data_IF_827093358427
#
_entry.id   IF_827093358427
#
_cell.length_a   1.000
_cell.length_b   1.000
_cell.length_c   1.000
_cell.angle_alpha   90.00
_cell.angle_beta   90.00
_cell.angle_gamma   90.00
#
_symmetry.space_group_name_H-M   'P 1'
#
loop_
_entity.id
_entity.type
_entity.pdbx_description
1 polymer ?
#
# COMPACT_ATOMS: atom_id res chain seq x y z
N UNK A 1 3.39 -14.71 19.00
CA UNK A 1 4.37 -14.26 18.18
C UNK A 1 5.66 -13.81 18.72
N UNK A 2 6.78 -14.15 18.43
CA UNK A 2 7.96 -14.00 18.99
C UNK A 2 8.27 -12.31 18.57
N UNK A 3 8.63 -11.31 19.78
CA UNK A 3 9.04 -9.76 19.16
C UNK A 3 10.04 -10.01 18.01
N UNK A 4 11.06 -10.95 17.53
CA UNK A 4 12.23 -10.60 16.70
C UNK A 4 10.79 -10.44 15.11
N UNK A 5 9.99 -11.96 15.38
CA UNK A 5 9.06 -12.07 13.81
C UNK A 5 8.16 -10.85 13.74
N UNK A 6 7.43 -9.90 14.78
CA UNK A 6 7.31 -8.86 14.51
C UNK A 6 8.01 -7.87 13.82
N UNK A 7 9.25 -7.22 14.80
CA UNK A 7 9.84 -6.56 14.04
C UNK A 7 10.51 -6.87 12.47
N UNK A 8 10.77 -8.17 12.41
CA UNK A 8 11.21 -8.81 10.94
C UNK A 8 10.16 -8.31 10.32
N UNK A 9 8.62 -8.60 10.41
CA UNK A 9 7.59 -8.69 9.22
C UNK A 9 7.49 -6.96 8.88
N UNK A 10 7.88 -6.20 10.16
CA UNK A 10 7.30 -4.54 9.93
C UNK A 10 8.56 -3.95 9.32
N UNK A 11 9.98 -4.29 9.54
CA UNK A 11 10.67 -4.05 8.62
C UNK A 11 10.72 -4.38 7.09
N UNK A 12 10.35 -5.64 7.11
CA UNK A 12 10.41 -6.29 5.60
C UNK A 12 9.11 -5.42 4.83
N UNK A 13 7.70 -5.25 6.07
CA UNK A 13 6.38 -4.67 5.01
C UNK A 13 7.20 -2.94 4.72
N UNK A 14 7.53 -2.11 5.37
CA UNK A 14 8.28 -0.90 5.10
C UNK A 14 9.22 -1.11 3.87
N UNK A 15 10.41 -2.21 4.02
CA UNK A 15 11.67 -2.16 2.62
C UNK A 15 10.68 -2.11 1.12
N UNK A 16 9.56 -2.92 1.61
CA UNK A 16 8.94 -4.04 0.17
C UNK A 16 8.11 -2.74 -0.38
N UNK A 17 7.32 -1.77 0.50
CA UNK A 17 6.29 -0.83 0.12
C UNK A 17 7.30 0.61 -0.37
N UNK A 18 8.36 0.81 0.65
CA UNK A 18 8.61 1.52 -0.40
C UNK A 18 10.21 1.25 -1.32
N UNK A 19 10.33 -0.01 -1.79
CA UNK A 19 10.73 -0.38 -2.74
C UNK A 19 9.49 -0.49 -3.97
N UNK A 20 8.41 -1.26 -3.97
CA UNK A 20 7.27 -0.65 -4.98
C UNK A 20 6.80 0.48 -5.24
N UNK A 21 6.68 1.76 -4.23
CA UNK A 21 6.29 2.87 -4.10
C UNK A 21 7.64 4.07 -5.35
N UNK A 22 8.86 3.41 -4.83
CA UNK A 22 9.84 3.68 -5.87
C UNK A 22 10.27 3.08 -7.23
N UNK A 23 9.57 1.94 -7.57
CA UNK A 23 9.28 1.02 -8.95
C UNK A 23 8.36 1.74 -9.66
N UNK A 24 7.41 2.34 -8.98
CA UNK A 24 5.85 2.99 -9.34
C UNK A 24 6.33 4.21 -9.85
N UNK A 25 7.11 5.01 -8.87
CA UNK A 25 7.81 6.57 -9.47
C UNK A 25 8.79 6.35 -10.44
N UNK A 26 9.49 5.59 -10.47
CA UNK A 26 10.45 5.55 -11.58
C UNK A 26 9.67 5.26 -13.33
N UNK A 27 9.32 3.84 -12.92
CA UNK A 27 8.08 3.79 -13.75
C UNK A 27 7.62 4.92 -14.89
N UNK A 28 6.91 5.67 -13.84
CA UNK A 28 5.43 6.20 -14.42
C UNK A 28 6.56 7.56 -14.48
N UNK A 29 7.26 8.16 -13.77
CA UNK A 29 8.12 8.99 -14.08
C UNK A 29 8.15 9.54 -15.09
N UNK A 30 7.62 10.03 -16.80
CA UNK A 30 7.27 9.96 -18.59
C UNK A 30 5.87 10.42 -18.08
N UNK A 31 5.10 10.10 -17.47
CA UNK A 31 3.37 10.20 -17.42
C UNK A 31 3.05 11.29 -16.15
N UNK A 32 4.15 11.87 -15.51
CA UNK A 32 3.86 13.03 -13.90
C UNK A 32 3.11 13.83 -14.24
N UNK A 33 2.91 14.19 -15.80
CA UNK A 33 2.66 15.36 -16.80
C UNK A 33 1.43 15.54 -17.76
N UNK A 34 1.25 14.06 -17.92
CA UNK A 34 0.49 13.71 -18.44
C UNK A 34 -1.26 13.52 -18.61
N UNK A 35 -1.97 14.02 -19.37
CA UNK A 35 -3.47 14.53 -19.00
C UNK A 35 -4.07 13.58 -19.76
N UNK A 36 -4.79 13.33 -18.90
CA UNK A 36 -5.90 12.07 -18.88
C UNK A 36 -6.93 12.99 -19.93
N UNK A 37 -7.54 12.39 -20.55
CA UNK A 37 -7.25 10.82 -21.10
C UNK A 37 -5.87 10.46 -21.75
N UNK A 38 -4.88 9.83 -21.53
CA UNK A 38 -3.80 9.95 -22.47
C UNK A 38 -4.25 9.63 -23.80
N UNK A 39 -3.50 10.77 -24.60
CA UNK A 39 -3.42 11.10 -26.18
C UNK A 39 -1.70 10.15 -26.31
N UNK A 40 -2.25 9.27 -26.97
CA UNK A 40 -0.70 8.33 -27.48
C UNK A 40 0.16 8.84 -28.51
N UNK A 41 -0.54 10.22 -29.33
CA UNK A 41 0.34 10.98 -30.31
C UNK A 41 0.85 12.18 -29.24
N UNK A 42 0.54 12.42 -28.14
CA UNK A 42 0.92 13.46 -27.57
C UNK A 42 1.96 13.10 -26.27
N UNK A 43 1.45 11.73 -25.60
CA UNK A 43 2.42 11.02 -25.01
C UNK A 43 3.07 9.94 -25.38
N UNK A 44 3.49 9.33 -26.12
CA UNK A 44 3.79 7.63 -26.50
C UNK A 44 4.07 7.11 -25.52
N UNK A 45 5.43 7.85 -24.86
CA UNK A 45 6.14 6.78 -23.84
C UNK A 45 5.43 6.70 -22.74
N UNK A 46 3.94 7.36 -22.58
CA UNK A 46 3.15 6.83 -21.39
C UNK A 46 2.30 5.86 -21.73
N UNK A 47 1.93 5.74 -23.29
CA UNK A 47 0.89 5.00 -23.32
C UNK A 47 1.85 4.02 -24.00
N UNK A 48 2.90 3.38 -24.32
CA UNK A 48 3.91 2.60 -24.00
C UNK A 48 3.97 1.26 -22.26
N UNK A 49 3.65 2.62 -21.71
CA UNK A 49 4.31 1.71 -20.32
C UNK A 49 2.50 1.57 -19.69
N UNK A 50 1.84 2.27 -20.25
CA UNK A 50 0.06 1.84 -20.10
C UNK A 50 -0.16 0.65 -20.95
N UNK A 51 0.28 0.66 -21.92
CA UNK A 51 0.22 -0.95 -23.02
C UNK A 51 1.07 -2.07 -22.58
N UNK A 52 2.14 -1.70 -21.44
CA UNK A 52 3.09 -2.72 -21.16
C UNK A 52 2.50 -3.68 -20.63
N UNK A 53 3.06 -4.84 -19.77
CA UNK A 53 2.57 -6.39 -19.62
C UNK A 53 1.96 -5.70 -18.49
N UNK A 54 0.89 -6.93 -18.03
CA UNK A 54 -0.08 -6.66 -17.28
C UNK A 54 0.87 -6.69 -16.16
N UNK A 55 0.78 -5.10 -15.01
CA UNK A 55 0.54 -4.95 -13.60
C UNK A 55 -0.25 -5.93 -12.63
N UNK A 56 -1.34 -6.93 -13.33
CA UNK A 56 -1.89 -7.68 -11.97
C UNK A 56 -0.82 -8.16 -11.33
N UNK A 57 0.14 -8.44 -11.55
CA UNK A 57 0.88 -9.21 -9.97
C UNK A 57 0.86 -8.39 -8.93
N UNK A 58 0.27 -6.86 -8.89
CA UNK A 58 0.23 -5.70 -7.51
C UNK A 58 -1.03 -6.27 -7.18
N UNK A 59 -2.36 -6.35 -7.94
CA UNK A 59 -3.37 -6.70 -7.56
C UNK A 59 -3.92 -8.14 -6.89
N UNK A 60 -3.12 -8.78 -7.69
CA UNK A 60 -3.60 -10.42 -7.56
C UNK A 60 -2.13 -10.84 -6.30
N UNK A 61 -1.22 -10.08 -6.28
CA UNK A 61 -0.42 -11.01 -5.59
C UNK A 61 0.21 -9.98 -3.69
N UNK A 62 0.47 -8.53 -4.48
CA UNK A 62 0.91 -7.47 -3.55
C UNK A 62 -0.19 -7.29 -2.79
N UNK A 63 -1.34 -6.66 -3.41
CA UNK A 63 -2.54 -6.40 -2.43
C UNK A 63 -2.68 -7.46 -1.02
N UNK A 64 -3.21 -8.78 -1.71
CA UNK A 64 -3.77 -9.36 -0.40
C UNK A 64 -2.34 -9.72 0.26
N UNK A 65 -1.35 -9.68 0.49
CA UNK A 65 -0.01 -9.68 1.08
C UNK A 65 0.16 -7.93 1.83
N UNK A 66 -0.29 -7.05 1.35
CA UNK A 66 -0.32 -5.49 2.08
C UNK A 66 -1.64 -6.03 2.67
N UNK A 67 -3.17 -6.66 2.78
CA UNK A 67 -3.87 -6.50 3.16
C UNK A 67 -4.09 -7.56 4.75
N UNK A 68 -3.10 -8.72 4.43
CA UNK A 68 -2.54 -9.46 5.69
C UNK A 68 -1.59 -9.01 6.54
N UNK A 69 -0.88 -7.99 5.86
CA UNK A 69 -0.03 -7.21 6.83
C UNK A 69 -0.96 -5.84 7.64
N UNK A 70 -1.48 -5.50 7.45
CA UNK A 70 -2.38 -4.54 7.58
C UNK A 70 -3.54 -4.92 8.90
N UNK A 71 -4.20 -6.45 8.19
CA UNK A 71 -4.65 -6.81 9.58
C UNK A 71 -4.13 -7.72 10.35
N UNK A 72 -2.97 -7.90 10.11
CA UNK A 72 -1.89 -8.22 11.70
C UNK A 72 -1.85 -6.61 12.37
N UNK A 73 -1.45 -5.62 11.76
CA UNK A 73 -1.10 -4.66 12.60
C UNK A 73 -2.40 -3.97 12.84
N UNK A 74 -3.74 -3.72 12.73
CA UNK A 74 -4.91 -3.75 13.69
C UNK A 74 -5.11 -4.84 14.77
N UNK A 75 -5.31 -6.07 14.52
CA UNK A 75 -5.20 -7.06 15.74
C UNK A 75 -4.36 -6.42 16.54
N UNK A 76 -3.10 -6.07 16.29
CA UNK A 76 -1.88 -5.93 17.29
C UNK A 76 -2.24 -4.53 17.93
N UNK A 77 -2.87 -3.40 17.21
CA UNK A 77 -3.31 -2.23 17.46
C UNK A 77 -4.61 -2.37 19.04
N UNK A 78 -5.63 -2.64 18.45
CA UNK A 78 -6.78 -3.41 18.96
C UNK A 78 -5.96 -3.69 20.66
N UNK A 79 -5.42 -5.23 20.67
CA UNK A 79 -5.00 -5.77 22.03
C UNK A 79 -4.03 -4.96 22.76
N UNK A 80 -4.09 -3.58 22.17
CA UNK A 80 -3.45 -2.64 22.79
C UNK A 80 -4.61 -1.68 23.96
N UNK A 81 -5.55 -1.79 23.60
CA UNK A 81 -6.75 -0.82 24.50
C UNK A 81 -7.43 -0.21 23.18
N UNK A 82 -8.54 0.37 23.09
CA UNK A 82 -9.40 1.11 22.51
C UNK A 82 -9.03 2.67 22.79
N UNK A 83 -8.28 3.11 22.47
CA UNK A 83 -8.07 4.51 22.43
C UNK A 83 -8.63 5.62 20.91
N UNK A 84 -8.74 6.90 21.25
CA UNK A 84 -9.11 7.60 20.18
C UNK A 84 -7.99 7.13 18.40
N UNK A 85 -6.69 6.91 19.32
CA UNK A 85 -5.28 7.14 18.17
C UNK A 85 -5.89 6.03 17.82
N UNK A 86 -6.35 4.63 18.56
CA UNK A 86 -6.20 3.20 17.68
C UNK A 86 -7.15 3.08 16.79
N UNK A 87 -8.33 4.15 17.04
CA UNK A 87 -9.44 3.98 16.05
C UNK A 87 -8.90 4.60 15.03
N UNK A 88 -8.64 5.90 15.51
CA UNK A 88 -8.00 6.76 14.23
C UNK A 88 -6.76 5.91 13.02
N UNK A 89 -5.93 4.92 13.72
CA UNK A 89 -4.89 4.07 12.72
C UNK A 89 -5.70 2.95 12.05
N UNK A 90 -6.59 2.53 12.66
CA UNK A 90 -7.59 1.12 12.61
C UNK A 90 -8.32 1.74 11.61
N UNK A 91 -9.36 2.73 11.32
CA UNK A 91 -9.84 3.84 10.00
C UNK A 91 -8.73 3.84 8.90
N UNK A 92 -8.22 4.55 9.06
CA UNK A 92 -6.82 5.02 7.86
C UNK A 92 -6.17 4.04 7.30
N UNK A 93 -5.58 2.85 8.25
CA UNK A 93 -5.37 1.71 7.79
C UNK A 93 -6.25 0.58 6.58
N UNK A 94 -7.83 0.71 7.16
CA UNK A 94 -8.57 -0.15 6.43
C UNK A 94 -9.04 0.92 5.56
N UNK A 95 -9.64 2.09 5.42
CA UNK A 95 -9.92 2.70 4.26
C UNK A 95 -8.84 2.48 2.95
N UNK A 96 -7.60 2.80 3.49
CA UNK A 96 -6.40 3.13 2.45
C UNK A 96 -5.99 1.30 1.95
N UNK A 97 -6.72 0.31 2.58
CA UNK A 97 -6.20 -0.97 2.21
C UNK A 97 -7.27 -1.32 1.47
N UNK A 98 -8.75 -0.44 1.94
CA UNK A 98 -10.18 -0.83 0.51
C UNK A 98 -9.97 -0.32 -0.40
N UNK A 99 -9.44 0.96 -0.79
CA UNK A 99 -8.72 1.96 -1.70
C UNK A 99 -7.83 1.00 -2.01
N UNK A 100 -6.75 0.36 -1.39
CA UNK A 100 -6.04 -0.29 -2.24
C UNK A 100 -6.55 -1.99 -3.21
N UNK A 101 -7.97 -2.08 -3.30
CA UNK A 101 -8.72 -2.83 -3.70
C UNK A 101 -8.70 -2.87 -5.33
N UNK A 102 -8.14 -4.21 -6.18
CA UNK A 102 -8.10 -3.75 -7.50
C UNK A 102 -9.17 -4.05 -8.57
N UNK A 103 -10.24 -4.19 -7.57
CA UNK A 103 -12.03 -4.32 -8.27
C UNK A 103 -12.24 -3.36 -8.77
N UNK A 104 -11.92 -2.27 -7.94
CA UNK A 104 -12.67 -1.02 -8.28
C UNK A 104 -12.27 -0.30 -9.64
N UNK A 105 -10.61 -1.04 -9.59
CA UNK A 105 -10.40 -0.42 -10.80
C UNK A 105 -10.72 -1.23 -12.00
N UNK A 106 -10.32 -2.57 -11.95
CA UNK A 106 -10.79 -3.75 -12.94
C UNK A 106 -11.81 -3.40 -13.45
N UNK A 107 -12.75 -3.07 -12.36
CA UNK A 107 -14.72 -2.47 -12.72
C UNK A 107 -14.29 -1.23 -14.06
N UNK A 108 -13.79 -0.38 -12.81
CA UNK A 108 -13.78 1.16 -13.85
C UNK A 108 -12.86 0.88 -15.45
N UNK A 109 -12.17 -0.19 -15.26
CA UNK A 109 -11.14 -0.22 -16.33
C UNK A 109 -11.75 -1.50 -17.32
N UNK A 110 -12.94 -1.88 -17.07
CA UNK A 110 -13.82 -2.80 -18.15
C UNK A 110 -15.40 -1.54 -18.46
N UNK A 111 -14.89 -0.75 -17.58
CA UNK A 111 -16.29 0.05 -18.40
C UNK A 111 -15.58 1.56 -19.14
N UNK A 112 -14.29 1.59 -19.27
CA UNK A 112 -13.89 2.40 -20.16
C UNK A 112 -12.30 1.49 -20.34
N UNK A 113 -11.76 1.32 -21.41
CA UNK A 113 -10.37 0.39 -21.66
C UNK A 113 -9.63 1.83 -21.78
N UNK A 114 -9.37 2.98 -21.69
CA UNK A 114 -8.74 4.02 -21.34
C UNK A 114 -8.26 4.20 -19.93
N UNK A 115 -8.95 3.36 -19.09
CA UNK A 115 -8.77 3.45 -17.66
C UNK A 115 -7.26 3.04 -17.54
N UNK A 116 -7.12 1.29 -18.17
CA UNK A 116 -5.69 1.15 -17.82
C UNK A 116 -4.75 2.37 -18.22
N UNK A 117 -4.94 3.23 -17.90
CA UNK A 117 -4.06 4.54 -18.55
C UNK A 117 -3.73 5.54 -17.47
N UNK A 118 -4.74 4.67 -16.14
CA UNK A 118 -4.69 5.50 -14.92
C UNK A 118 -3.16 5.30 -14.08
N UNK A 119 -2.54 6.39 -13.87
CA UNK A 119 -1.56 5.48 -12.33
C UNK A 119 -1.81 4.59 -11.29
N UNK A 120 -1.09 3.56 -10.97
CA UNK A 120 -1.32 2.50 -10.28
C UNK A 120 -2.00 3.22 -9.44
N UNK A 121 -3.15 3.62 -9.37
CA UNK A 121 -3.47 3.68 -7.84
C UNK A 121 -3.58 2.65 -6.79
N UNK A 122 -3.79 1.52 -7.40
CA UNK A 122 -3.91 0.14 -6.54
C UNK A 122 -2.60 0.02 -5.97
N UNK A 123 -1.60 0.27 -6.89
CA UNK A 123 -0.18 0.26 -6.63
C UNK A 123 0.09 1.13 -5.66
N UNK A 124 0.17 2.40 -5.90
CA UNK A 124 0.69 3.61 -4.70
C UNK A 124 0.23 3.43 -3.75
N UNK A 125 -1.65 2.87 -3.27
CA UNK A 125 -2.09 2.63 -2.10
C UNK A 125 -1.46 1.44 -1.41
N UNK A 126 -1.10 0.01 -2.50
CA UNK A 126 -0.70 -1.36 -1.92
C UNK A 126 0.44 -0.68 -1.15
N UNK A 127 1.87 -0.11 -1.40
CA UNK A 127 3.23 0.66 -1.60
C UNK A 127 2.69 1.27 -0.02
N UNK A 128 1.47 2.26 0.16
CA UNK A 128 1.15 2.81 1.29
C UNK A 128 0.97 2.38 2.74
N UNK A 129 -0.07 0.95 1.65
CA UNK A 129 -0.81 0.00 2.82
C UNK A 129 0.79 -0.40 3.68
N UNK A 130 1.39 -1.06 2.81
CA UNK A 130 2.60 -2.55 3.37
C UNK A 130 3.79 -0.90 4.38
N UNK A 131 4.03 0.16 4.23
CA UNK A 131 4.20 1.11 4.90
C UNK A 131 3.54 1.82 6.29
N UNK A 132 2.90 2.03 6.27
CA UNK A 132 2.05 2.56 7.63
C UNK A 132 1.51 1.09 8.18
N UNK A 133 1.22 -0.20 7.79
CA UNK A 133 1.10 -1.27 8.40
C UNK A 133 2.66 -1.64 9.10
N UNK A 134 3.57 -1.42 8.25
CA UNK A 134 4.96 -2.05 9.05
C UNK A 134 5.34 -0.80 10.26
N UNK A 135 4.94 0.27 9.70
CA UNK A 135 5.43 1.34 10.81
C UNK A 135 4.44 0.72 12.13
N UNK A 136 3.44 0.67 12.09
CA UNK A 136 2.32 0.04 12.81
C UNK A 136 3.10 -1.21 13.73
N UNK A 137 3.72 -1.82 12.71
CA UNK A 137 4.06 -3.07 13.76
C UNK A 137 5.81 -2.51 14.98
N UNK A 138 5.90 -2.05 13.55
CA UNK A 138 7.45 -1.52 14.55
C UNK A 138 7.22 -0.52 16.02
N UNK A 139 6.14 0.53 15.76
CA UNK A 139 6.07 1.72 16.60
C UNK A 139 5.24 0.73 17.54
N UNK A 140 4.20 0.14 17.95
CA UNK A 140 3.45 -0.35 18.56
C UNK A 140 4.58 -1.02 19.85
N UNK A 141 5.61 -1.78 19.64
CA UNK A 141 6.49 -2.23 20.01
C UNK A 141 6.02 -1.86 21.91
N UNK A 142 5.70 -3.18 22.66
CA UNK A 142 6.15 -3.05 24.49
C UNK A 142 6.91 -2.39 24.43
N UNK A 143 6.49 -0.99 25.22
CA UNK A 143 7.69 -0.06 26.01
C UNK A 143 7.43 -1.06 27.31
N UNK A 144 9.14 -1.17 27.63
CA UNK A 144 9.59 -1.99 28.53
C UNK A 144 9.01 -1.28 29.68
N UNK A 145 8.28 -1.40 30.45
CA UNK A 145 8.04 -0.91 32.22
C UNK A 145 9.19 -1.29 32.67
N UNK A 146 9.90 0.16 32.61
CA UNK A 146 11.18 0.31 33.83
C UNK A 146 10.22 0.50 35.02
N UNK A 147 9.87 -0.75 35.83
CA UNK A 147 9.55 -0.72 37.25
C UNK A 147 10.45 0.10 37.77
N UNK A 148 10.41 0.98 38.24
CA UNK A 148 10.99 1.89 39.20
C UNK A 148 11.00 1.10 40.32
N UNK A 149 12.13 0.22 40.52
CA UNK A 149 12.95 -0.46 41.78
C UNK A 149 13.59 0.97 42.28
N UNK A 150 12.66 1.31 43.29
CA UNK A 150 12.96 2.34 44.55
C UNK A 150 12.17 3.04 44.62
#
# INVERSE_FOLDING_TARGET
MSRALQLALGIVAVVIGVGLGAVIAIIWRPCASAQMPLDPLTAPACADIASGPNTAWVGLLLWPVALAVAGIAVVRTISRGWGVTSWAIVIVLGLVTVLANPLPEYWLLNLNAQSWDEPPFTGALTALTLVLAGFVLIATREQRVRSPLT
#
